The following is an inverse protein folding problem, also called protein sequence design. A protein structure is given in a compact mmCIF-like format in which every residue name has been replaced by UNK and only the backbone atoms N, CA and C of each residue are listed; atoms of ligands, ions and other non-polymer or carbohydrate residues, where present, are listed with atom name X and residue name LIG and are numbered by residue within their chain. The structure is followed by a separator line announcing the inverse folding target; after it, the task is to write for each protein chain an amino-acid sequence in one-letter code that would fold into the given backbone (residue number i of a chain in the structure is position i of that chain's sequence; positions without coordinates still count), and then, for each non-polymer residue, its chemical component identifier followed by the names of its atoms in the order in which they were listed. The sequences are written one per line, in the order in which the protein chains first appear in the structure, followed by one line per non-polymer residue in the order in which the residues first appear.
data_IF_732718696215
#
_entry.id   IF_732718696215
#
_cell.length_a   1.000
_cell.length_b   1.000
_cell.length_c   1.000
_cell.angle_alpha   90.00
_cell.angle_beta   90.00
_cell.angle_gamma   90.00
#
_symmetry.space_group_name_H-M   'P 1'
#
loop_
_entity.id
_entity.type
_entity.pdbx_description
1 polymer ?
#
# COMPACT_ATOMS: atom_id res chain seq x y z
N UNK A 1 0.26 7.43 -24.26
CA UNK A 1 1.25 7.18 -23.38
C UNK A 1 1.48 7.44 -22.03
N UNK A 2 1.24 8.66 -21.47
CA UNK A 2 0.67 9.29 -20.40
C UNK A 2 -0.46 8.64 -19.54
N UNK A 3 -1.09 8.49 -20.19
CA UNK A 3 -2.69 8.24 -19.49
C UNK A 3 -2.48 6.36 -19.24
N UNK A 4 -1.92 5.93 -20.53
CA UNK A 4 -1.41 4.49 -20.28
C UNK A 4 -0.61 3.85 -19.19
N UNK A 5 0.24 4.94 -18.75
CA UNK A 5 1.37 4.76 -17.43
C UNK A 5 0.47 5.08 -16.20
N UNK A 6 -0.04 6.26 -16.10
CA UNK A 6 -0.87 6.50 -14.95
C UNK A 6 -2.02 5.24 -14.52
N UNK A 7 -2.72 4.81 -14.79
CA UNK A 7 -3.77 4.03 -14.85
C UNK A 7 -3.43 2.43 -14.78
N UNK A 8 -1.88 2.36 -15.72
CA UNK A 8 -1.24 1.13 -15.28
C UNK A 8 -0.69 0.93 -14.03
N UNK A 9 0.12 1.66 -13.78
CA UNK A 9 0.44 2.18 -12.34
C UNK A 9 -0.57 1.86 -11.21
N UNK A 10 -1.65 2.71 -11.21
CA UNK A 10 -2.46 2.81 -10.24
C UNK A 10 -3.53 1.55 -10.47
N UNK A 11 -3.52 0.78 -10.95
CA UNK A 11 -3.83 -0.47 -11.24
C UNK A 11 -3.43 -1.81 -10.23
N UNK A 12 -1.83 -1.51 -10.66
CA UNK A 12 -0.82 -2.87 -10.14
C UNK A 12 -0.70 -1.81 -8.75
N UNK A 13 -0.88 -0.87 -8.13
CA UNK A 13 -0.60 -0.76 -6.96
C UNK A 13 -1.86 -1.34 -5.59
N UNK A 14 -3.26 -1.14 -6.73
CA UNK A 14 -4.15 -1.60 -5.92
C UNK A 14 -4.24 -2.79 -5.93
N UNK A 15 -3.86 -3.35 -6.66
CA UNK A 15 -3.66 -5.10 -6.73
C UNK A 15 -2.58 -5.63 -5.86
N UNK A 16 -1.75 -4.54 -5.82
CA UNK A 16 -0.66 -4.76 -4.90
C UNK A 16 -0.86 -4.76 -3.67
N UNK A 17 -1.88 -3.65 -2.86
CA UNK A 17 -2.59 -3.27 -2.05
C UNK A 17 -3.74 -4.68 -1.49
N UNK A 18 -4.01 -5.63 -2.45
CA UNK A 18 -4.84 -7.03 -2.32
C UNK A 18 -3.96 -7.52 -1.66
N UNK A 19 -3.01 -8.03 -2.34
CA UNK A 19 -1.76 -9.16 -2.67
C UNK A 19 -1.56 -9.15 -0.71
N UNK A 20 -1.04 -7.79 -0.55
CA UNK A 20 -0.23 -7.92 0.68
C UNK A 20 -1.76 -7.91 1.66
N UNK A 21 -3.28 -7.38 1.75
CA UNK A 21 -3.88 -8.12 2.55
C UNK A 21 -4.13 -8.95 2.72
N UNK A 22 -4.21 -9.79 1.36
CA UNK A 22 -4.53 -11.71 1.73
C UNK A 22 -2.99 -12.09 1.77
N UNK A 23 -2.16 -11.78 1.88
CA UNK A 23 -0.88 -12.34 2.48
C UNK A 23 -1.01 -12.21 4.46
N UNK A 24 -1.81 -11.36 4.70
CA UNK A 24 -1.97 -10.96 6.20
C UNK A 24 -3.25 -11.78 6.66
N UNK A 25 -3.88 -11.89 6.06
CA UNK A 25 -5.24 -12.88 5.66
C UNK A 25 -4.85 -14.58 6.05
N UNK A 26 -3.82 -14.80 5.43
CA UNK A 26 -3.79 -16.64 4.87
C UNK A 26 -2.10 -16.62 5.49
N UNK A 27 -1.19 -15.88 5.45
CA UNK A 27 0.09 -16.12 6.11
C UNK A 27 0.73 -14.90 7.08
N UNK A 28 0.06 -14.63 8.11
CA UNK A 28 -0.07 -13.47 8.85
C UNK A 28 1.39 -13.64 9.38
N UNK A 29 2.18 -14.23 9.99
CA UNK A 29 3.37 -14.28 10.77
C UNK A 29 4.61 -14.08 9.63
N UNK A 30 4.70 -14.42 8.28
CA UNK A 30 5.43 -14.19 7.45
C UNK A 30 5.45 -12.95 6.42
N UNK A 31 3.82 -12.27 6.62
CA UNK A 31 3.63 -11.17 5.93
C UNK A 31 4.13 -10.28 7.44
N UNK A 32 3.95 -10.27 8.44
CA UNK A 32 4.71 -10.08 9.77
C UNK A 32 5.97 -9.11 9.74
N UNK A 33 6.79 -10.85 9.50
CA UNK A 33 8.05 -10.70 8.97
C UNK A 33 8.61 -9.81 8.08
N UNK A 34 8.17 -10.08 6.98
CA UNK A 34 8.43 -9.47 5.24
C UNK A 34 8.07 -7.88 5.63
N UNK A 35 6.99 -7.30 6.52
CA UNK A 35 6.80 -5.63 6.65
C UNK A 35 8.06 -5.07 7.55
N UNK A 36 8.57 -6.26 8.23
CA UNK A 36 9.78 -5.43 9.03
C UNK A 36 9.43 -5.39 10.69
N UNK A 37 8.45 -5.83 10.95
CA UNK A 37 8.01 -6.14 12.90
C UNK A 37 7.58 -7.42 12.89
N UNK A 38 7.80 -8.70 13.12
CA UNK A 38 7.48 -10.11 12.77
C UNK A 38 6.93 -10.24 14.37
N UNK A 39 5.97 -10.82 13.78
CA UNK A 39 5.11 -11.02 15.23
C UNK A 39 4.88 -12.85 15.58
N UNK A 40 4.08 -12.73 16.60
CA UNK A 40 4.20 -14.30 17.26
C UNK A 40 3.18 -14.87 17.88
N UNK A 41 1.86 -14.33 18.43
CA UNK A 41 1.09 -14.41 19.28
C UNK A 41 -0.75 -12.93 18.16
N UNK A 42 0.11 -12.43 17.95
CA UNK A 42 -1.06 -10.82 17.67
C UNK A 42 -1.89 -11.59 16.18
N UNK A 43 -2.23 -12.57 16.27
CA UNK A 43 -3.07 -12.96 14.77
C UNK A 43 -3.96 -11.86 14.55
N UNK A 44 -4.91 -11.88 15.31
CA UNK A 44 -6.13 -11.14 15.02
C UNK A 44 -6.04 -9.59 14.82
N UNK A 45 -4.89 -9.00 15.42
CA UNK A 45 -4.27 -7.41 15.04
C UNK A 45 -3.67 -7.59 13.42
N UNK A 46 -3.09 -8.61 13.20
CA UNK A 46 -2.60 -9.21 11.64
C UNK A 46 -3.72 -9.40 10.52
N UNK A 47 -5.36 -10.01 11.27
CA UNK A 47 -6.14 -9.99 10.40
C UNK A 47 -6.69 -8.66 10.23
N UNK A 48 -6.74 -7.88 11.11
CA UNK A 48 -7.30 -6.76 11.10
C UNK A 48 -7.04 -5.94 10.01
N UNK A 49 -5.22 -6.03 9.83
CA UNK A 49 -4.44 -5.50 9.07
C UNK A 49 -4.50 -5.69 7.45
N UNK A 50 -4.51 -7.41 7.18
CA UNK A 50 -4.97 -7.47 5.67
C UNK A 50 -6.05 -7.07 5.42
N UNK A 51 -7.38 -7.22 6.40
CA UNK A 51 -8.68 -6.66 5.60
C UNK A 51 -8.67 -5.34 5.34
N UNK A 52 -8.03 -4.06 5.99
CA UNK A 52 -7.73 -2.65 6.20
C UNK A 52 -6.20 -3.04 4.51
N UNK A 53 -5.89 -3.30 4.44
CA UNK A 53 -4.70 -2.96 2.81
C UNK A 53 -5.61 -3.54 1.89
N UNK A 54 -6.29 -4.75 2.14
CA UNK A 54 -7.11 -5.58 0.77
C UNK A 54 -8.43 -4.21 0.77
N UNK A 55 -8.80 -4.00 1.19
CA UNK A 55 -10.12 -2.80 1.63
C UNK A 55 -9.71 -1.65 0.57
N UNK A 56 -7.95 -1.25 0.90
CA UNK A 56 -7.87 0.15 0.10
C UNK A 56 -7.47 0.16 -1.33
N UNK A 57 -6.94 -1.27 -1.51
CA UNK A 57 -7.19 -1.75 -2.66
C UNK A 57 -8.51 -2.33 -3.81
N UNK A 58 -9.26 -2.29 -3.11
CA UNK A 58 -11.02 -2.69 -3.72
C UNK A 58 -11.23 -1.23 -3.63
N UNK A 59 -11.48 -0.12 -2.85
CA UNK A 59 -11.39 1.12 -2.75
C UNK A 59 -10.84 1.50 -4.30
N UNK A 60 -9.50 2.05 -4.56
CA UNK A 60 -8.98 2.36 -5.82
C UNK A 60 -9.11 1.70 -6.74
N UNK A 61 -9.56 0.37 -6.91
CA UNK A 61 -9.98 -0.23 -7.85
C UNK A 61 -11.47 0.28 -8.34
N UNK A 62 -12.03 0.65 -7.50
CA UNK A 62 -13.55 1.09 -7.85
C UNK A 62 -13.84 2.65 -7.72
N UNK A 63 -12.12 3.42 -7.11
CA UNK A 63 -12.64 4.60 -7.77
C UNK A 63 -11.97 4.93 -9.26
N UNK A 64 -11.19 3.53 -9.58
CA UNK A 64 -10.23 3.99 -11.05
C UNK A 64 -11.31 3.62 -11.64
N UNK A 65 -12.64 2.82 -11.77
CA UNK A 65 -13.26 2.39 -12.61
C UNK A 65 -14.71 2.96 -12.60
N UNK A 66 -15.22 4.09 -11.75
CA UNK A 66 -16.68 4.46 -11.77
C UNK A 66 -16.63 5.75 -11.20
N UNK A 67 -15.33 6.13 -10.83
CA UNK A 67 -15.25 7.57 -10.39
C UNK A 67 -14.34 8.60 -11.36
N UNK A 68 -13.32 7.90 -11.80
CA UNK A 68 -12.36 8.40 -12.26
C UNK A 68 -11.31 8.71 -12.06
N UNK A 69 -9.91 9.54 -12.78
CA UNK A 69 -8.24 9.67 -12.39
C UNK A 69 -8.13 10.52 -11.16
N UNK A 70 -9.34 11.74 -11.53
CA UNK A 70 -9.06 12.51 -10.40
C UNK A 70 -9.45 12.41 -9.11
N UNK A 71 -10.68 11.33 -8.63
CA UNK A 71 -10.68 10.63 -7.77
C UNK A 71 -9.74 9.32 -6.87
N UNK A 72 -9.23 9.01 -8.01
CA UNK A 72 -7.92 7.93 -7.42
C UNK A 72 -6.56 8.60 -7.24
N UNK A 73 -6.58 10.27 -7.83
CA UNK A 73 -5.45 10.78 -7.68
C UNK A 73 -5.26 11.57 -6.15
N UNK A 74 -6.14 11.63 -5.70
CA UNK A 74 -6.82 11.88 -4.44
C UNK A 74 -6.40 10.87 -3.58
N UNK A 75 -6.93 9.57 -4.01
CA UNK A 75 -7.27 8.20 -3.17
C UNK A 75 -5.77 7.78 -2.86
N UNK A 76 -4.43 7.91 -3.79
CA UNK A 76 -3.70 7.90 -3.91
C UNK A 76 -2.43 8.91 -3.00
N UNK A 77 -2.84 10.11 -3.27
CA UNK A 77 -2.37 11.15 -2.38
C UNK A 77 -2.40 11.01 -0.56
N UNK A 78 -3.53 10.28 -0.48
CA UNK A 78 -4.24 9.85 1.06
C UNK A 78 -3.42 8.65 1.49
N UNK A 79 -3.74 7.91 0.82
CA UNK A 79 -3.23 5.96 0.76
C UNK A 79 -1.63 6.32 1.05
N UNK A 80 -0.95 7.15 0.66
CA UNK A 80 0.70 7.32 0.72
C UNK A 80 1.04 7.30 2.07
N UNK A 81 -0.11 8.17 2.94
CA UNK A 81 0.36 8.30 4.20
C UNK A 81 0.38 7.04 5.20
N UNK A 82 0.28 5.62 4.56
CA UNK A 82 -0.01 4.35 5.19
C UNK A 82 1.68 4.05 5.26
N UNK A 83 2.30 4.10 3.90
CA UNK A 83 3.69 3.49 3.60
C UNK A 83 4.82 4.85 4.24
N UNK A 84 4.28 5.70 4.32
CA UNK A 84 5.31 6.86 5.23
C UNK A 84 5.14 6.59 6.67
N UNK A 85 3.55 5.96 7.69
CA UNK A 85 3.42 5.48 8.88
C UNK A 85 4.20 4.32 8.85
N UNK A 86 4.19 2.77 7.79
CA UNK A 86 4.73 2.11 7.83
C UNK A 86 6.46 2.22 8.46
N UNK A 87 7.06 3.24 7.23
CA UNK A 87 8.49 3.48 7.19
C UNK A 87 8.89 3.95 8.76
N UNK A 88 7.93 4.84 9.72
CA UNK A 88 8.27 5.29 10.70
C UNK A 88 7.99 3.54 12.13
N UNK A 89 6.86 3.14 11.56
CA UNK A 89 6.48 2.39 12.50
C UNK A 89 8.16 1.07 12.42
N UNK A 90 8.54 0.75 11.17
CA UNK A 90 9.76 -0.22 11.41
C UNK A 90 10.80 0.47 12.00
N UNK A 91 10.64 1.84 11.81
CA UNK A 91 12.29 2.32 12.73
C UNK A 91 12.25 2.40 14.11
N UNK A 92 10.81 2.41 14.57
CA UNK A 92 10.43 2.95 16.19
C UNK A 92 10.35 0.95 16.30
N UNK A 93 10.38 0.36 16.28
CA UNK A 93 10.05 -1.21 16.45
C UNK A 93 11.16 -2.07 15.90
N UNK A 94 12.03 -1.53 16.12
CA UNK A 94 13.62 -2.49 16.00
C UNK A 94 13.56 -2.68 14.78
N UNK A 95 13.42 -2.85 13.62
CA UNK A 95 13.00 -3.14 11.97
C UNK A 95 14.37 -2.42 11.61
N UNK A 96 14.86 -3.37 10.21
CA UNK A 96 16.05 -2.74 9.69
C UNK A 96 15.74 -1.54 8.99
N UNK A 97 16.71 -0.33 8.54
CA UNK A 97 16.99 0.72 7.54
C UNK A 97 16.89 0.16 5.82
N UNK A 98 17.22 -1.17 5.99
CA UNK A 98 16.79 -1.20 4.91
C UNK A 98 15.37 -1.29 4.39
N UNK A 99 14.59 -2.06 5.26
CA UNK A 99 13.28 -2.76 5.20
C UNK A 99 12.63 -1.14 5.65
N UNK A 100 13.18 -0.28 6.20
CA UNK A 100 12.07 0.73 6.50
C UNK A 100 12.34 1.51 5.01
N UNK A 101 13.74 2.15 4.76
CA UNK A 101 13.40 3.44 3.59
C UNK A 101 13.23 2.21 1.99
N UNK A 102 14.25 1.24 2.50
CA UNK A 102 13.78 0.19 0.22
C UNK A 102 12.91 -0.33 0.01
N UNK A 103 11.61 -0.42 1.22
CA UNK A 103 10.43 -1.14 0.89
C UNK A 103 9.63 -0.02 0.88
N UNK A 104 9.15 0.57 2.71
CA UNK A 104 8.20 1.30 2.72
C UNK A 104 8.28 2.61 2.22
N UNK A 105 9.21 3.03 2.81
CA UNK A 105 9.37 4.74 2.12
C UNK A 105 9.56 5.50 0.29
N UNK A 106 10.19 3.71 -0.32
CA UNK A 106 10.11 3.69 -1.51
C UNK A 106 9.06 3.50 -1.92
N UNK A 107 8.18 2.51 -1.68
CA UNK A 107 6.70 2.46 -2.09
C UNK A 107 5.90 3.73 -1.84
N UNK A 108 5.95 4.78 -0.56
CA UNK A 108 5.42 5.60 -0.33
C UNK A 108 5.51 6.37 -1.63
N UNK A 109 7.12 6.48 -2.27
CA UNK A 109 7.16 7.60 -3.49
C UNK A 109 6.69 7.47 -4.83
N UNK A 110 6.60 5.92 -4.81
CA UNK A 110 5.89 5.15 -6.50
C UNK A 110 4.55 5.55 -5.77
N UNK A 111 3.62 5.37 -5.05
CA UNK A 111 2.03 5.85 -4.68
C UNK A 111 2.23 7.42 -5.01
N UNK A 112 2.59 8.54 -4.83
CA UNK A 112 2.69 9.60 -4.31
C UNK A 112 3.27 9.99 -6.02
N UNK A 113 4.30 9.13 -6.73
CA UNK A 113 4.14 9.13 -8.62
C UNK A 113 2.76 8.96 -8.77
N UNK A 114 2.68 8.02 -8.93
CA UNK A 114 1.75 7.71 -9.10
C UNK A 114 0.01 8.55 -9.39
N UNK A 115 -0.10 8.95 -7.76
CA UNK A 115 -1.06 10.37 -7.27
C UNK A 115 -0.61 11.45 -8.76
N UNK A 116 0.44 11.73 -8.49
CA UNK A 116 0.74 13.16 -9.87
C UNK A 116 0.56 13.01 -11.09
N UNK A 117 1.04 11.43 -11.37
CA UNK A 117 0.65 10.99 -12.71
C UNK A 117 -0.85 11.20 -13.45
N UNK A 118 -2.04 10.77 -12.09
CA UNK A 118 -2.88 10.58 -12.41
C UNK A 118 -3.64 12.26 -12.19
N UNK A 119 -3.24 12.72 -11.77
CA UNK A 119 -3.70 14.52 -11.61
C UNK A 119 -3.50 14.81 -13.13
N UNK A 120 -2.01 14.06 -13.96
CA UNK A 120 -1.74 14.83 -15.07
C UNK A 120 -2.33 14.63 -16.33
N UNK A 121 -2.90 13.01 -15.94
CA UNK A 121 -4.34 12.68 -17.10
C UNK A 121 -5.55 13.41 -17.19
#
# INVERSE_FOLDING_TARGET
MLTTLAYGLAIALNLFCLFLGGRFLFAPYAAAAGYGVPAKEDRAYLTIKGVRDGTYGLVGLALLAFAGAQAEAWFMLVVALVPLGDTLIVLRNGGTKATAFGIHFATALIVLLSAALLFAV
#
